data_IF_439836879431
#
_entry.id   IF_439836879431
#
_cell.length_a   1.000
_cell.length_b   1.000
_cell.length_c   1.000
_cell.angle_alpha   90.00
_cell.angle_beta   90.00
_cell.angle_gamma   90.00
#
_symmetry.space_group_name_H-M   'P 1'
#
loop_
_entity.id
_entity.type
_entity.pdbx_description
1 polymer ?
#
# COMPACT_ATOMS: atom_id res chain seq x y z
N UNK A 1 4.90 20.15 -31.07
CA UNK A 1 4.69 20.78 -29.68
C UNK A 1 3.67 19.81 -28.60
N UNK A 2 2.57 20.39 -28.65
CA UNK A 2 1.49 19.62 -27.89
C UNK A 2 1.35 18.34 -28.40
N UNK A 3 1.32 18.10 -29.43
CA UNK A 3 1.53 15.74 -29.52
C UNK A 3 2.80 15.53 -28.94
N UNK A 4 4.02 16.24 -29.34
CA UNK A 4 5.15 15.77 -28.00
C UNK A 4 4.88 15.86 -26.70
N UNK A 5 4.85 16.74 -25.97
CA UNK A 5 4.13 16.36 -24.76
C UNK A 5 2.94 15.64 -23.72
N UNK A 6 2.54 15.14 -25.01
CA UNK A 6 1.31 14.21 -24.39
C UNK A 6 2.19 13.04 -24.67
N UNK A 7 2.61 13.05 -26.01
CA UNK A 7 3.23 11.25 -25.97
C UNK A 7 4.23 11.13 -24.95
N UNK A 8 5.11 11.94 -24.60
CA UNK A 8 5.90 11.97 -23.32
C UNK A 8 5.39 11.39 -22.16
N UNK A 9 4.11 12.21 -22.55
CA UNK A 9 3.34 12.32 -20.79
C UNK A 9 2.90 10.61 -20.66
N UNK A 10 2.64 9.97 -21.78
CA UNK A 10 1.96 8.72 -22.10
C UNK A 10 3.38 7.50 -21.22
N UNK A 11 4.35 8.03 -22.24
CA UNK A 11 5.58 7.25 -22.14
C UNK A 11 6.19 7.31 -20.72
N UNK A 12 6.47 8.60 -19.80
CA UNK A 12 6.27 8.50 -18.52
C UNK A 12 5.56 7.87 -17.46
N UNK A 13 4.54 7.89 -17.57
CA UNK A 13 3.22 7.48 -17.10
C UNK A 13 3.48 5.92 -17.55
N UNK A 14 3.65 5.01 -18.38
CA UNK A 14 3.59 4.00 -18.63
C UNK A 14 5.34 3.28 -18.42
N UNK A 15 6.22 3.62 -18.08
CA UNK A 15 7.62 3.67 -16.84
C UNK A 15 7.29 3.57 -15.69
N UNK A 16 6.74 5.14 -15.22
CA UNK A 16 6.45 4.98 -13.95
C UNK A 16 5.81 4.17 -13.33
N UNK A 17 4.30 3.57 -13.83
CA UNK A 17 3.27 2.45 -13.48
C UNK A 17 4.04 1.43 -13.63
N UNK A 18 5.18 0.67 -14.25
CA UNK A 18 5.62 -0.16 -14.41
C UNK A 18 6.56 -0.18 -13.00
N UNK A 19 7.55 0.28 -13.01
CA UNK A 19 8.35 0.78 -11.83
C UNK A 19 7.73 0.56 -10.44
N UNK A 20 6.76 1.09 -10.42
CA UNK A 20 5.95 1.20 -9.43
C UNK A 20 5.05 0.04 -8.50
N UNK A 21 4.62 -0.89 -9.85
CA UNK A 21 4.35 -2.27 -9.96
C UNK A 21 5.31 -3.38 -9.61
N UNK A 22 6.40 -3.39 -9.97
CA UNK A 22 7.36 -4.08 -9.71
C UNK A 22 8.03 -4.13 -8.28
N UNK A 23 8.65 -2.77 -8.22
CA UNK A 23 8.80 -1.88 -6.59
C UNK A 23 7.74 -2.69 -5.86
N UNK A 24 6.78 -2.45 -6.20
CA UNK A 24 5.62 -2.16 -5.03
C UNK A 24 5.01 -3.66 -4.87
N UNK A 25 5.06 -4.74 -5.23
CA UNK A 25 4.50 -5.93 -5.59
C UNK A 25 5.33 -6.38 -4.61
N UNK A 26 6.74 -6.82 -5.13
CA UNK A 26 7.67 -7.22 -4.43
C UNK A 26 7.47 -6.39 -3.07
N UNK A 27 8.12 -5.32 -2.90
CA UNK A 27 8.53 -4.54 -1.26
C UNK A 27 7.40 -4.69 -0.40
N UNK A 28 5.84 -5.04 -1.04
CA UNK A 28 5.00 -4.73 0.03
C UNK A 28 4.49 -6.31 0.06
N UNK A 29 4.76 -7.15 -0.57
CA UNK A 29 5.13 -8.41 0.28
C UNK A 29 6.10 -8.52 0.91
N UNK A 30 7.84 -8.35 0.38
CA UNK A 30 7.98 -8.76 1.55
C UNK A 30 7.87 -7.94 3.14
N UNK A 31 7.60 -6.73 3.33
CA UNK A 31 6.69 -5.79 4.43
C UNK A 31 5.89 -6.81 4.80
N UNK A 32 4.43 -7.20 4.17
CA UNK A 32 3.60 -8.18 4.93
C UNK A 32 4.45 -9.88 5.49
N UNK A 33 5.45 -10.32 4.70
CA UNK A 33 6.38 -11.22 5.35
C UNK A 33 7.28 -11.60 6.63
N UNK A 34 7.59 -9.65 6.91
CA UNK A 34 8.44 -9.60 7.40
C UNK A 34 7.15 -9.51 9.10
N UNK A 35 6.61 -8.46 8.65
CA UNK A 35 5.65 -7.83 9.35
C UNK A 35 4.71 -8.87 10.55
N UNK A 36 4.03 -9.82 9.87
CA UNK A 36 3.91 -10.81 9.94
C UNK A 36 4.59 -12.11 10.40
N UNK A 37 5.51 -12.50 9.60
CA UNK A 37 6.11 -13.86 10.27
C UNK A 37 7.24 -13.70 11.44
N UNK A 38 7.33 -12.39 12.10
CA UNK A 38 8.53 -12.16 13.14
C UNK A 38 7.66 -12.05 14.22
N UNK A 39 7.92 -13.16 15.56
CA UNK A 39 7.16 -12.96 16.61
C UNK A 39 7.41 -11.56 17.17
N UNK A 40 8.47 -10.89 16.90
CA UNK A 40 8.53 -9.41 17.62
C UNK A 40 7.38 -8.61 17.02
N UNK A 41 7.25 -8.43 15.79
CA UNK A 41 6.76 -7.56 15.17
C UNK A 41 4.95 -8.13 15.11
N UNK A 42 5.12 -9.31 15.48
CA UNK A 42 3.62 -9.90 15.58
C UNK A 42 2.26 -9.23 16.80
N UNK A 43 3.28 -9.04 18.03
CA UNK A 43 2.86 -8.65 19.08
C UNK A 43 3.21 -6.71 18.95
N UNK A 44 3.51 -6.74 18.16
CA UNK A 44 3.54 -4.61 18.15
C UNK A 44 2.15 -4.30 16.98
N UNK A 45 1.49 -3.18 18.04
CA UNK A 45 0.43 -3.06 17.39
C UNK A 45 0.50 -2.05 16.42
N UNK A 46 1.61 -0.71 16.40
CA UNK A 46 1.74 0.00 15.02
C UNK A 46 2.47 -1.12 14.06
N UNK A 47 3.15 -2.01 14.20
CA UNK A 47 3.21 -3.05 13.36
C UNK A 47 2.21 -3.47 12.21
N UNK A 48 0.95 -3.79 12.92
CA UNK A 48 -0.20 -4.90 12.67
C UNK A 48 -0.62 -3.66 11.54
N UNK A 49 -0.62 -2.29 11.98
CA UNK A 49 -1.22 -1.74 11.38
C UNK A 49 -0.34 -1.00 10.14
N UNK A 50 0.76 -0.83 9.76
CA UNK A 50 1.82 -0.94 8.77
C UNK A 50 2.11 -2.46 7.84
N UNK A 51 1.54 -3.56 8.29
CA UNK A 51 1.00 -4.81 7.72
C UNK A 51 -0.31 -4.37 6.73
N UNK A 52 -1.71 -4.29 7.46
CA UNK A 52 -2.41 -3.70 7.46
C UNK A 52 -2.62 -3.03 5.79
N UNK A 53 -1.61 -1.94 6.19
CA UNK A 53 -1.59 -0.65 5.22
C UNK A 53 -0.96 -1.25 3.75
N UNK A 54 0.30 -2.84 4.16
CA UNK A 54 0.97 -3.20 3.03
C UNK A 54 0.17 -4.34 2.40
N UNK A 55 -1.16 -4.65 3.13
CA UNK A 55 -1.82 -5.64 2.65
C UNK A 55 -2.80 -4.53 1.46
N UNK A 56 -2.91 -3.83 2.07
CA UNK A 56 -3.96 -3.00 1.28
C UNK A 56 -3.44 -2.44 -0.35
N UNK A 57 -2.00 -1.74 0.43
CA UNK A 57 -1.46 -1.81 -0.65
C UNK A 57 -1.05 -2.44 -2.05
N UNK A 58 -0.40 -3.87 -1.33
CA UNK A 58 -0.19 -5.12 -2.51
C UNK A 58 -1.59 -5.44 -3.33
N UNK A 59 -2.40 -5.42 -2.74
CA UNK A 59 -4.01 -5.41 -3.19
C UNK A 59 -4.02 -4.29 -4.49
N UNK A 60 -4.16 -3.24 -3.98
CA UNK A 60 -4.58 -1.89 -5.30
C UNK A 60 -3.07 -2.14 -6.41
N UNK A 61 -1.89 -2.21 -5.97
CA UNK A 61 -1.31 -2.62 -7.35
C UNK A 61 -1.14 -4.02 -8.27
N UNK A 62 -1.83 -4.96 -7.86
CA UNK A 62 -2.39 -6.15 -8.39
C UNK A 62 -3.64 -5.35 -8.86
N UNK A 63 -4.66 -4.98 -8.75
CA UNK A 63 -5.34 -4.70 -9.46
C UNK A 63 -4.92 -3.57 -10.69
N UNK A 64 -3.77 -2.45 -10.32
CA UNK A 64 -3.21 -1.78 -11.31
C UNK A 64 -2.81 -2.70 -12.55
N UNK A 65 -1.81 -3.94 -12.05
CA UNK A 65 -1.47 -4.92 -12.96
C UNK A 65 -2.22 -5.47 -13.89
N UNK A 66 -3.66 -6.28 -13.31
CA UNK A 66 -4.45 -6.72 -13.65
C UNK A 66 -5.63 -5.63 -15.25
N UNK A 67 -5.31 -4.53 -14.95
CA UNK A 67 -5.70 -3.05 -15.38
C UNK A 67 -5.07 -3.42 -16.74
N UNK A 68 -3.33 -2.83 -16.71
CA UNK A 68 -2.37 -3.01 -17.32
C UNK A 68 -2.29 -4.08 -18.46
N UNK A 69 -2.77 -5.37 -18.04
CA UNK A 69 -2.56 -6.18 -18.70
C UNK A 69 -4.01 -6.61 -19.91
N UNK A 70 -5.28 -5.89 -19.44
CA UNK A 70 -6.19 -6.11 -19.93
C UNK A 70 -6.61 -4.64 -21.24
N UNK A 71 -5.82 -3.35 -20.82
CA UNK A 71 -5.42 -2.58 -21.48
C UNK A 71 -4.34 -3.18 -22.92
N UNK A 72 -3.46 -3.79 -22.46
CA UNK A 72 -2.33 -3.99 -23.47
C UNK A 72 -3.04 -5.43 -24.57
N UNK A 73 -3.69 -6.00 -24.03
CA UNK A 73 -4.70 -7.17 -24.82
C UNK A 73 -5.28 -6.48 -25.73
N UNK A 74 -6.12 -5.94 -25.03
CA UNK A 74 -7.49 -5.64 -25.81
C UNK A 74 -7.13 -4.52 -26.80
N UNK A 75 -5.81 -3.15 -26.74
CA UNK A 75 -5.73 -2.51 -27.06
C UNK A 75 -6.86 -1.28 -27.07
N UNK A 76 -7.79 -0.81 -25.91
CA UNK A 76 -8.50 -0.26 -25.72
C UNK A 76 -8.48 -0.21 -24.00
N UNK A 77 -8.69 1.13 -23.89
CA UNK A 77 -9.11 1.25 -22.37
C UNK A 77 -11.06 1.08 -21.97
N UNK A 78 -10.47 -0.54 -21.15
CA UNK A 78 -11.61 -0.41 -21.08
C UNK A 78 -12.83 0.61 -19.85
N UNK A 79 -12.00 1.19 -19.29
CA UNK A 79 -12.59 2.66 -18.37
C UNK A 79 -13.42 3.52 -19.14
N UNK A 80 -13.22 3.49 -20.15
CA UNK A 80 -13.75 4.41 -21.89
C UNK A 80 -15.13 3.48 -22.26
N UNK A 81 -15.20 2.04 -22.57
CA UNK A 81 -16.27 1.55 -23.03
C UNK A 81 -17.00 0.92 -22.02
N UNK A 82 -16.56 0.39 -20.77
CA UNK A 82 -17.55 -0.74 -19.72
C UNK A 82 -17.68 0.42 -18.65
N UNK A 83 -19.05 0.97 -18.08
CA UNK A 83 -19.41 1.38 -17.02
C UNK A 83 -19.54 1.20 -15.82
N UNK A 84 -19.30 -0.34 -15.93
CA UNK A 84 -19.29 -1.06 -14.74
C UNK A 84 -18.07 -1.05 -14.14
N UNK A 85 -17.09 -1.18 -15.52
CA UNK A 85 -15.51 -1.18 -15.08
C UNK A 85 -15.08 -0.14 -14.92
N UNK A 86 -15.75 1.04 -15.02
CA UNK A 86 -15.18 2.50 -14.74
C UNK A 86 -15.47 2.46 -12.99
N UNK A 87 -16.91 2.26 -12.78
CA UNK A 87 -17.49 2.62 -11.24
C UNK A 87 -16.86 1.44 -10.26
N UNK A 88 -16.05 0.42 -11.12
CA UNK A 88 -15.37 -0.71 -9.54
C UNK A 88 -13.93 -0.07 -9.79
N UNK A 89 -13.42 -0.03 -10.52
CA UNK A 89 -12.08 0.62 -10.85
C UNK A 89 -11.62 1.79 -10.03
N UNK A 90 -12.64 2.99 -9.93
CA UNK A 90 -12.66 4.13 -9.17
C UNK A 90 -13.16 3.66 -7.36
N UNK A 91 -13.99 3.38 -7.33
CA UNK A 91 -14.52 2.75 -5.97
C UNK A 91 -13.36 2.18 -5.44
N UNK A 92 -12.83 1.31 -5.58
CA UNK A 92 -11.89 0.26 -5.32
C UNK A 92 -10.66 0.98 -5.11
N UNK A 93 -10.29 1.79 -5.81
CA UNK A 93 -9.28 2.64 -5.45
C UNK A 93 -9.15 3.99 -4.78
N UNK A 94 -10.08 4.53 -4.20
CA UNK A 94 -10.55 5.17 -3.99
C UNK A 94 -10.87 4.43 -1.94
N UNK A 95 -11.49 3.63 -2.13
CA UNK A 95 -11.93 2.61 -0.71
C UNK A 95 -10.18 2.11 -0.22
N UNK A 96 -9.40 1.85 -1.06
CA UNK A 96 -8.10 1.31 -1.02
C UNK A 96 -7.12 2.61 -0.53
N UNK A 97 -6.96 3.28 -0.82
CA UNK A 97 -6.07 5.38 -0.56
C UNK A 97 -7.03 5.37 0.79
N UNK A 98 -8.23 5.08 1.32
CA UNK A 98 -8.71 5.68 2.42
C UNK A 98 -7.87 4.95 3.32
N UNK A 99 -8.57 3.41 2.95
CA UNK A 99 -8.05 2.39 4.35
C UNK A 99 -6.50 3.03 4.76
N UNK A 100 -5.70 2.92 3.55
CA UNK A 100 -4.36 2.84 3.52
C UNK A 100 -3.92 4.39 4.61
N UNK A 101 -4.37 5.38 4.24
CA UNK A 101 -4.06 6.89 5.03
C UNK A 101 -4.45 6.61 6.60
N UNK A 102 -5.56 5.96 6.45
CA UNK A 102 -6.37 6.19 8.22
C UNK A 102 -5.55 5.09 9.07
N UNK A 103 -5.53 4.04 8.34
CA UNK A 103 -4.34 2.50 8.97
C UNK A 103 -2.93 3.33 9.55
N UNK A 104 -2.14 4.39 8.43
CA UNK A 104 -1.11 5.34 8.81
C UNK A 104 -1.22 6.31 9.97
N UNK A 105 -2.44 6.65 10.00
CA UNK A 105 -3.27 7.28 11.26
C UNK A 105 -3.16 6.78 12.31
N UNK A 106 -3.90 5.71 12.45
CA UNK A 106 -3.66 4.25 13.22
C UNK A 106 -2.18 4.23 13.87
N UNK A 107 -1.40 3.90 13.09
CA UNK A 107 0.16 3.41 13.38
C UNK A 107 0.79 4.55 14.24
N UNK A 108 0.73 6.19 13.54
CA UNK A 108 1.05 7.27 14.55
C UNK A 108 0.31 7.41 15.67
N UNK A 109 -1.11 7.25 15.54
CA UNK A 109 -1.83 7.06 17.08
C UNK A 109 -1.11 6.27 18.26
N UNK A 110 -1.32 5.04 17.53
CA UNK A 110 -0.44 3.82 18.69
C UNK A 110 0.88 4.04 18.66
N UNK A 111 1.71 4.88 17.98
CA UNK A 111 3.13 4.65 18.44
C UNK A 111 3.03 6.01 19.48
N UNK A 112 2.33 6.90 19.18
CA UNK A 112 2.05 8.11 20.66
C UNK A 112 1.82 7.76 21.75
N UNK A 113 0.84 6.74 21.96
CA UNK A 113 0.27 6.05 23.25
C UNK A 113 0.64 4.79 23.61
N UNK A 114 1.56 4.44 23.15
CA UNK A 114 2.63 3.14 22.94
C UNK A 114 3.90 3.77 23.65
N UNK A 115 4.31 5.15 23.78
CA UNK A 115 5.58 5.76 23.86
C UNK A 115 5.32 6.57 24.76
N UNK A 116 4.02 6.98 25.08
CA UNK A 116 3.51 7.55 26.47
C UNK A 116 4.41 7.25 27.90
N UNK A 117 4.48 8.60 28.80
CA UNK A 117 5.05 8.07 30.28
C UNK A 117 4.18 7.56 30.61
N UNK A 118 3.02 7.89 30.81
CA UNK A 118 1.89 7.25 31.56
C UNK A 118 1.43 5.77 31.27
N UNK A 119 1.63 5.16 32.45
CA UNK A 119 1.06 3.66 32.26
C UNK A 119 -0.05 3.42 31.38
N UNK A 120 -1.80 4.41 32.04
CA UNK A 120 -2.78 4.00 31.81
C UNK A 120 -3.14 4.39 30.46
N UNK A 121 -2.50 5.22 29.35
CA UNK A 121 -2.70 5.63 27.77
C UNK A 121 -1.75 4.33 27.18
N UNK A 122 -0.92 3.98 28.04
CA UNK A 122 0.04 2.94 27.04
C UNK A 122 -0.82 1.68 26.93
N UNK A 123 -1.64 1.31 28.17
CA UNK A 123 -2.46 0.23 28.11
C UNK A 123 -3.90 -0.25 27.43
N UNK A 124 -4.36 1.31 26.81
CA UNK A 124 -5.46 1.24 26.26
C UNK A 124 -5.37 0.97 24.69
N UNK A 125 -4.21 0.80 24.41
CA UNK A 125 -3.77 0.36 22.90
C UNK A 125 -3.45 -1.26 23.19
N UNK A 126 -4.47 -2.37 22.65
CA UNK A 126 -3.89 -3.43 22.56
C UNK A 126 -4.41 -4.44 21.45
N UNK A 127 -3.66 -5.14 21.17
CA UNK A 127 -3.79 -5.72 19.65
C UNK A 127 -4.98 -5.92 19.36
N UNK A 128 -6.48 -7.06 20.28
CA UNK A 128 -7.72 -6.71 20.13
C UNK A 128 -8.59 -5.72 19.64
N UNK A 129 -8.30 -4.52 20.26
CA UNK A 129 -8.37 -3.23 20.08
C UNK A 129 -8.11 -2.71 18.08
N UNK A 130 -6.87 -2.80 18.34
CA UNK A 130 -6.29 -2.49 16.90
C UNK A 130 -6.80 -3.34 15.70
N UNK A 131 -7.02 -4.46 15.97
CA UNK A 131 -7.72 -5.64 14.79
C UNK A 131 -9.22 -4.35 14.67
N UNK A 132 -10.00 -4.85 15.82
CA UNK A 132 -11.67 -4.45 15.64
C UNK A 132 -11.91 -3.14 15.37
N UNK A 133 -10.64 -1.94 15.63
CA UNK A 133 -10.73 -0.79 15.23
C UNK A 133 -10.43 -0.61 13.24
N UNK A 134 -9.29 -1.06 13.19
CA UNK A 134 -9.50 -2.08 11.47
C UNK A 134 -10.56 -2.17 10.74
N UNK A 135 -10.99 -3.07 10.94
CA UNK A 135 -12.14 -3.90 10.46
C UNK A 135 -13.19 -2.35 10.57
N UNK A 136 -13.96 -2.21 11.53
CA UNK A 136 -14.76 -1.23 11.70
C UNK A 136 -14.12 0.06 10.91
N UNK A 137 -13.49 0.43 10.97
CA UNK A 137 -12.64 1.65 9.79
C UNK A 137 -12.87 1.19 7.83
N UNK A 138 -12.39 -0.19 7.87
CA UNK A 138 -12.66 -0.71 6.59
C UNK A 138 -14.34 -0.99 6.33
N UNK A 139 -15.06 -1.02 7.09
CA UNK A 139 -16.57 -0.93 6.51
C UNK A 139 -16.84 -0.03 6.45
N UNK A 140 -16.53 1.30 7.23
CA UNK A 140 -17.53 2.45 7.07
C UNK A 140 -16.27 3.36 5.51
N UNK A 141 -15.53 2.96 5.06
CA UNK A 141 -14.66 3.71 4.00
C UNK A 141 -15.55 2.85 2.84
N UNK A 142 -15.39 1.33 2.86
CA UNK A 142 -16.34 0.36 2.00
C UNK A 142 -17.80 1.34 1.95
N UNK A 143 -18.36 1.14 2.76
CA UNK A 143 -19.79 1.77 2.70
C UNK A 143 -19.79 3.63 2.34
N UNK A 144 -18.71 4.36 2.54
CA UNK A 144 -18.25 5.63 2.11
C UNK A 144 -18.32 5.80 0.33
N UNK A 145 -17.41 4.39 0.37
CA UNK A 145 -16.95 4.46 -0.86
C UNK A 145 -18.17 4.34 -2.17
N UNK A 146 -19.48 3.87 -1.92
CA UNK A 146 -20.27 3.07 -2.56
C UNK A 146 -21.17 4.62 -3.09
N UNK A 147 -21.04 5.86 -2.76
CA UNK A 147 -21.05 7.22 -3.83
C UNK A 147 -20.33 6.93 -4.49
N UNK A 148 -19.43 6.53 -4.74
CA UNK A 148 -18.51 6.41 -6.17
C UNK A 148 -18.79 5.40 -7.27
N UNK A 149 -19.80 4.37 -6.47
CA UNK A 149 -20.70 3.74 -7.63
C UNK A 149 -21.33 3.91 -8.38
N UNK A 150 -22.33 5.19 -7.93
CA UNK A 150 -23.55 5.62 -8.26
C UNK A 150 -22.97 6.96 -9.32
N UNK A 151 -21.83 7.77 -9.13
CA UNK A 151 -21.97 9.04 -9.91
C UNK A 151 -21.11 9.09 -10.39
N UNK A 152 -20.09 8.14 -11.23
CA UNK A 152 -19.49 7.68 -12.17
C UNK A 152 -19.93 7.74 -13.71
N UNK A 153 -19.70 8.04 -14.90
CA UNK A 153 -20.29 8.07 -16.11
C UNK A 153 -19.21 8.09 -16.44
N UNK A 154 -19.50 7.37 -18.07
CA UNK A 154 -18.34 7.78 -19.21
C UNK A 154 -18.76 8.86 -20.24
N UNK A 155 -18.47 9.65 -20.47
CA UNK A 155 -18.42 11.07 -21.39
C UNK A 155 -17.26 11.06 -22.16
N UNK A 156 -17.84 9.85 -23.73
CA UNK A 156 -17.19 10.68 -24.67
C UNK A 156 -16.74 11.30 -25.11
N UNK A 157 -15.38 12.32 -25.12
CA UNK A 157 -13.79 11.90 -25.32
C UNK A 157 -12.92 11.87 -24.36
N UNK A 158 -13.80 12.30 -23.27
CA UNK A 158 -12.94 12.40 -21.54
C UNK A 158 -12.85 11.44 -20.73
N UNK A 159 -13.72 10.32 -20.93
CA UNK A 159 -13.39 9.10 -20.38
C UNK A 159 -14.32 9.38 -18.91
N UNK A 160 -13.68 8.78 -18.02
CA UNK A 160 -14.93 8.38 -16.85
C UNK A 160 -15.21 9.67 -15.95
N UNK A 161 -15.90 10.22 -15.73
CA UNK A 161 -15.93 11.25 -14.74
C UNK A 161 -16.72 11.64 -14.09
N UNK A 162 -17.42 12.01 -12.96
CA UNK A 162 -18.24 12.84 -12.35
C UNK A 162 -19.08 14.08 -12.92
N UNK A 163 -20.16 13.03 -13.50
CA UNK A 163 -21.25 13.99 -14.35
C UNK A 163 -22.47 14.93 -13.06
N UNK A 164 -22.39 14.35 -12.10
CA UNK A 164 -23.43 14.90 -11.34
C UNK A 164 -22.95 15.97 -10.19
N UNK A 165 -24.23 17.01 -10.05
CA UNK A 165 -22.79 18.18 -9.86
C UNK A 165 -23.08 18.69 -8.21
N UNK A 166 -23.71 17.36 -7.58
CA UNK A 166 -23.96 17.41 -6.13
C UNK A 166 -22.43 16.54 -5.82
N UNK A 167 -22.00 15.38 -6.52
CA UNK A 167 -21.63 15.12 -6.02
C UNK A 167 -19.77 14.79 -6.74
N UNK A 168 -19.59 16.06 -7.57
CA UNK A 168 -18.53 17.08 -7.97
C UNK A 168 -18.35 18.24 -7.41
N UNK A 169 -19.34 18.63 -6.02
CA UNK A 169 -19.20 19.41 -5.22
C UNK A 169 -18.59 18.99 -3.74
N UNK A 170 -19.30 17.92 -3.61
CA UNK A 170 -18.92 17.03 -2.52
C UNK A 170 -17.54 16.32 -2.74
N UNK A 171 -17.48 15.91 -4.00
CA UNK A 171 -15.54 15.75 -4.31
C UNK A 171 -14.63 16.77 -3.89
N UNK A 172 -15.23 17.72 -4.39
CA UNK A 172 -14.19 19.17 -4.52
C UNK A 172 -14.09 19.62 -3.48
N UNK A 173 -14.89 20.09 -2.32
CA UNK A 173 -15.18 20.93 -1.22
C UNK A 173 -14.85 19.92 -0.04
N UNK A 174 -15.30 18.56 0.23
CA UNK A 174 -15.15 17.69 1.05
C UNK A 174 -13.88 15.96 1.46
N UNK A 175 -14.52 15.62 -0.04
CA UNK A 175 -13.26 14.27 0.21
C UNK A 175 -12.03 14.53 -0.68
N UNK A 176 -11.24 15.04 -1.34
CA UNK A 176 -10.38 15.06 -1.71
C UNK A 176 -9.88 15.99 -0.43
N UNK A 177 -10.20 17.36 -0.35
CA UNK A 177 -9.48 18.23 0.75
C UNK A 177 -9.60 17.33 1.79
N UNK A 178 -10.61 17.53 2.58
CA UNK A 178 -10.88 17.31 4.16
C UNK A 178 -10.22 15.38 4.71
N UNK A 179 -11.13 13.98 3.92
CA UNK A 179 -11.12 12.88 3.67
C UNK A 179 -9.77 12.46 2.64
N UNK A 180 -9.20 12.76 2.02
CA UNK A 180 -8.06 12.57 1.56
C UNK A 180 -6.92 13.06 1.72
N UNK A 181 -6.73 14.18 2.01
CA UNK A 181 -5.82 14.90 1.95
C UNK A 181 -5.94 15.46 3.70
N UNK A 182 -6.14 16.99 3.99
CA UNK A 182 -5.77 17.20 5.21
C UNK A 182 -6.12 16.64 6.40
N UNK A 183 -7.29 15.92 6.81
CA UNK A 183 -7.64 15.18 8.00
C UNK A 183 -6.60 14.17 7.82
N UNK A 184 -6.08 13.01 7.20
CA UNK A 184 -4.76 12.08 7.24
C UNK A 184 -3.33 12.44 7.90
N UNK A 185 -3.21 14.01 6.78
CA UNK A 185 -2.56 14.64 7.07
C UNK A 185 -1.88 15.75 8.60
N UNK A 186 -3.07 15.66 8.78
CA UNK A 186 -2.85 16.28 10.13
C UNK A 186 -2.45 15.71 11.09
N UNK A 187 -3.71 14.70 11.20
CA UNK A 187 -3.68 13.32 12.62
C UNK A 187 -2.46 12.61 12.34
N UNK A 188 -1.80 12.24 11.08
CA UNK A 188 -0.95 11.38 11.21
C UNK A 188 0.81 12.28 11.33
N UNK A 189 0.85 13.68 10.83
CA UNK A 189 1.84 14.63 11.26
C UNK A 189 1.74 14.81 13.22
N UNK A 190 0.77 15.44 13.28
CA UNK A 190 0.40 15.55 14.96
C UNK A 190 0.66 14.40 16.04
N UNK A 191 0.45 13.36 15.65
CA UNK A 191 0.67 12.23 16.53
C UNK A 191 2.18 11.88 16.15
N UNK A 192 2.85 11.83 15.14
CA UNK A 192 3.74 11.48 15.12
C UNK A 192 4.83 12.22 15.49
N UNK A 193 4.63 13.65 15.83
CA UNK A 193 5.49 14.53 16.11
C UNK A 193 5.70 14.41 17.26
N UNK A 194 4.21 14.21 18.27
CA UNK A 194 4.31 13.57 19.36
C UNK A 194 4.91 12.58 19.77
N UNK A 195 4.95 11.45 19.21
CA UNK A 195 5.53 9.98 19.19
C UNK A 195 7.12 10.67 19.39
N UNK A 196 7.46 10.78 18.54
CA UNK A 196 9.16 11.17 18.26
C UNK A 196 9.54 11.95 19.56
N UNK A 197 8.99 13.21 20.17
CA UNK A 197 9.30 13.88 21.02
C UNK A 197 9.22 12.98 22.47
N UNK A 198 8.05 12.15 22.28
CA UNK A 198 7.88 10.94 23.80
C UNK A 198 9.28 10.33 23.59
N UNK A 199 10.01 9.68 22.71
CA UNK A 199 10.98 8.79 22.34
C UNK A 199 12.15 9.50 22.50
N UNK A 200 12.57 10.78 21.99
CA UNK A 200 13.90 11.24 22.06
C UNK A 200 13.56 11.59 24.12
N UNK A 201 12.36 11.39 24.83
CA UNK A 201 12.45 11.62 26.29
C UNK A 201 12.80 10.93 26.97
N UNK A 202 12.06 9.26 26.44
CA UNK A 202 12.54 7.70 26.66
C UNK A 202 14.07 7.87 27.01
N UNK A 203 14.51 8.20 26.11
CA UNK A 203 16.25 7.75 25.68
C UNK A 203 16.67 8.04 27.04
N UNK A 204 16.58 9.10 27.91
CA UNK A 204 16.94 9.53 28.76
C UNK A 204 16.96 8.29 30.57
N UNK A 205 15.33 7.94 30.19
CA UNK A 205 15.02 6.99 31.42
C UNK A 205 15.87 5.49 31.00
N UNK A 206 15.73 5.12 32.31
CA UNK A 206 16.29 3.23 32.14
C UNK A 206 15.05 2.49 32.54
N UNK A 207 14.80 2.32 31.04
CA UNK A 207 14.18 1.26 30.23
C UNK A 207 15.24 0.30 29.83
N UNK A 208 14.43 -0.88 29.85
CA UNK A 208 15.30 -1.88 29.44
C UNK A 208 15.33 -2.20 27.71
N UNK A 209 16.46 -2.35 27.27
CA UNK A 209 17.18 -1.42 25.95
C UNK A 209 16.70 -2.46 25.31
N UNK A 210 15.85 -3.66 25.25
CA UNK A 210 15.50 -4.58 23.58
C UNK A 210 14.07 -3.78 23.60
N UNK A 211 13.18 -3.03 24.63
CA UNK A 211 11.94 -2.53 23.95
C UNK A 211 12.26 -1.52 23.48
N UNK A 212 12.99 -0.26 24.28
CA UNK A 212 13.61 0.80 23.47
C UNK A 212 13.85 1.24 22.14
N UNK A 213 14.91 0.45 21.50
CA UNK A 213 15.65 0.13 20.07
C UNK A 213 13.90 -0.29 19.12
N UNK A 214 12.91 -1.43 20.06
CA UNK A 214 12.12 -1.62 19.48
C UNK A 214 11.10 -0.39 18.90
N UNK A 215 10.75 -0.08 19.75
CA UNK A 215 9.92 1.70 19.74
C UNK A 215 10.03 2.47 19.13
N UNK A 216 12.06 2.68 19.12
CA UNK A 216 12.50 3.88 18.35
C UNK A 216 12.53 3.75 17.02
N UNK A 217 12.64 2.14 16.44
CA UNK A 217 12.65 1.47 15.11
C UNK A 217 11.08 1.71 14.77
N UNK A 218 10.22 1.56 15.10
CA UNK A 218 8.46 1.50 14.84
C UNK A 218 8.48 3.22 14.62
N UNK A 219 8.64 3.84 15.37
CA UNK A 219 8.57 5.32 15.39
C UNK A 219 8.87 6.02 14.07
N UNK A 220 10.72 5.61 13.98
CA UNK A 220 10.95 5.97 12.78
C UNK A 220 10.98 5.27 11.55
N UNK A 221 10.22 4.01 11.55
CA UNK A 221 9.53 3.83 10.20
C UNK A 221 8.02 4.66 9.87
N UNK A 222 7.43 4.72 10.90
CA UNK A 222 6.29 5.38 10.80
C UNK A 222 6.18 6.95 10.36
N UNK A 223 7.46 7.18 10.89
CA UNK A 223 7.80 9.17 11.04
C UNK A 223 8.34 8.99 9.10
N UNK A 224 8.40 7.98 8.95
CA UNK A 224 8.76 8.26 7.38
C UNK A 224 7.91 7.95 6.24
N UNK A 225 6.82 6.80 6.74
CA UNK A 225 5.86 6.71 6.02
C UNK A 225 5.31 8.24 6.31
N UNK A 226 4.93 8.93 7.40
CA UNK A 226 4.22 10.01 7.25
C UNK A 226 4.79 11.51 6.36
N UNK A 227 6.18 11.12 6.31
CA UNK A 227 6.90 12.26 5.42
C UNK A 227 6.17 12.13 3.99
N UNK A 228 6.89 10.37 3.73
CA UNK A 228 5.89 10.45 2.14
C UNK A 228 4.64 10.59 1.97
N UNK A 229 4.04 10.33 2.71
CA UNK A 229 2.45 10.66 2.69
C UNK A 229 2.43 12.16 2.43
N UNK A 230 2.99 13.55 3.14
CA UNK A 230 2.87 14.61 3.21
C UNK A 230 3.46 14.97 1.62
N UNK A 231 4.34 14.37 1.27
CA UNK A 231 5.43 14.59 0.25
C UNK A 231 4.62 14.27 -1.35
N UNK A 232 4.36 13.05 -1.34
CA UNK A 232 3.15 12.31 -2.03
C UNK A 232 1.90 12.94 -2.50
N UNK A 233 1.08 12.58 -1.11
CA UNK A 233 -0.07 12.89 -1.48
C UNK A 233 -0.58 14.53 -1.39
N UNK A 234 -0.04 15.00 -0.79
CA UNK A 234 -0.44 16.88 -0.78
C UNK A 234 -0.19 17.52 -2.30
N UNK A 235 0.60 17.20 -2.60
CA UNK A 235 0.85 17.76 -4.75
C UNK A 235 -0.45 16.95 -5.36
N UNK A 236 -0.87 15.71 -4.97
CA UNK A 236 -1.73 15.12 -5.79
C UNK A 236 -3.45 15.69 -5.11
N UNK A 237 -3.70 16.00 -4.15
CA UNK A 237 -4.78 16.93 -3.56
C UNK A 237 -5.34 18.05 -3.96
N UNK A 238 -4.04 18.72 -3.89
CA UNK A 238 -3.82 20.02 -4.45
C UNK A 238 -4.31 20.07 -6.04
N UNK A 239 -3.63 19.03 -6.84
CA UNK A 239 -3.72 18.96 -8.19
C UNK A 239 -5.37 18.08 -8.92
N UNK A 240 -5.76 17.40 -8.26
CA UNK A 240 -6.87 16.96 -7.97
C UNK A 240 -8.00 18.29 -7.62
N UNK A 241 -8.41 18.71 -6.24
CA UNK A 241 -9.06 20.32 -6.28
C UNK A 241 -8.81 21.35 -7.74
N UNK A 242 -7.37 21.32 -7.97
CA UNK A 242 -7.46 22.43 -9.05
C UNK A 242 -8.30 21.59 -10.30
N UNK A 243 -8.10 20.98 -10.51
CA UNK A 243 -8.19 20.09 -11.96
C UNK A 243 -9.71 19.72 -11.92
N UNK A 244 -10.91 19.54 -10.65
CA UNK A 244 -12.04 19.40 -10.83
C UNK A 244 -12.66 20.92 -10.98
N UNK A 245 -12.44 22.03 -10.47
CA UNK A 245 -12.64 23.51 -10.40
C UNK A 245 -12.75 24.12 -11.92
N UNK A 246 -11.13 23.78 -12.56
CA UNK A 246 -10.65 24.27 -13.78
C UNK A 246 -11.01 23.25 -14.93
N UNK A 247 -12.25 23.04 -15.31
CA UNK A 247 -12.08 21.87 -16.20
C UNK A 247 -11.36 22.46 -17.81
N UNK A 248 -10.88 21.78 -18.29
CA UNK A 248 -10.20 22.17 -19.72
C UNK A 248 -11.32 22.72 -20.75
N UNK A 249 -10.83 24.06 -21.16
CA UNK A 249 -11.40 24.07 -22.80
C UNK A 249 -11.09 23.45 -23.75
N UNK A 250 -11.74 22.47 -24.62
CA UNK A 250 -11.55 21.79 -25.57
C UNK A 250 -10.55 22.81 -26.67
N UNK A 251 -10.33 23.66 -26.95
CA UNK A 251 -9.93 24.39 -28.09
C UNK A 251 -8.37 24.91 -27.64
N UNK A 252 -7.84 24.06 -26.36
CA UNK A 252 -6.61 25.02 -26.64
C UNK A 252 -5.89 23.26 -25.56
N UNK A 253 -4.68 23.00 -26.77
CA UNK A 253 -4.29 21.27 -26.92
C UNK A 253 -2.64 21.46 -26.19
N UNK A 254 -2.04 22.90 -25.58
CA UNK A 254 -1.20 22.82 -25.22
C UNK A 254 -1.71 23.19 -24.00
N UNK A 255 -2.70 23.56 -22.98
CA UNK A 255 -3.14 23.49 -21.89
C UNK A 255 -3.46 21.93 -21.67
N UNK A 256 -4.00 21.59 -22.44
CA UNK A 256 -4.44 19.93 -22.30
C UNK A 256 -2.85 19.44 -21.59
N UNK A 257 -2.10 19.50 -22.78
CA UNK A 257 -1.29 18.55 -22.95
C UNK A 257 -0.10 18.80 -21.86
N UNK A 258 0.12 20.24 -21.23
CA UNK A 258 0.64 20.36 -19.53
C UNK A 258 0.22 19.52 -18.63
N UNK A 259 -1.27 19.72 -18.14
CA UNK A 259 -2.27 19.39 -17.58
C UNK A 259 -2.16 17.95 -17.53
N UNK A 260 -1.97 16.87 -18.57
CA UNK A 260 -1.82 15.42 -18.88
C UNK A 260 -0.61 15.27 -18.10
N UNK A 261 0.46 15.87 -18.58
CA UNK A 261 1.78 15.64 -17.82
C UNK A 261 1.90 16.04 -16.25
N UNK A 262 1.16 17.27 -15.95
CA UNK A 262 0.90 16.93 -14.69
C UNK A 262 0.47 15.99 -13.72
N UNK A 263 -0.61 15.76 -14.36
CA UNK A 263 -1.59 14.57 -13.74
C UNK A 263 -0.79 12.92 -14.04
N UNK A 264 0.34 12.95 -14.65
CA UNK A 264 1.00 11.75 -15.06
C UNK A 264 2.17 11.55 -13.84
N UNK A 265 2.87 12.95 -13.17
CA UNK A 265 3.63 13.04 -12.03
C UNK A 265 3.39 12.96 -11.08
N UNK A 266 1.62 13.59 -10.51
CA UNK A 266 1.25 13.32 -9.33
C UNK A 266 0.51 12.09 -8.95
N UNK A 267 0.39 11.63 -10.07
CA UNK A 267 -0.28 9.81 -9.96
C UNK A 267 0.52 9.06 -9.79
N UNK A 268 1.88 9.22 -10.49
CA UNK A 268 3.22 8.55 -10.34
C UNK A 268 3.82 8.85 -8.72
N UNK A 269 3.21 10.07 -8.16
CA UNK A 269 4.00 10.33 -6.67
C UNK A 269 3.23 9.21 -6.05
N UNK A 270 1.74 9.17 -6.21
CA UNK A 270 0.69 8.57 -4.97
C UNK A 270 1.82 6.44 -5.21
N UNK A 271 1.96 6.20 -6.70
CA UNK A 271 2.29 5.14 -6.86
C UNK A 271 3.59 4.53 -6.15
N UNK A 272 4.01 5.68 -6.14
CA UNK A 272 5.25 5.42 -5.63
C UNK A 272 5.23 5.25 -3.89
N UNK A 273 4.52 6.27 -3.24
CA UNK A 273 4.31 6.35 -1.95
C UNK A 273 3.26 4.89 -1.52
N UNK A 274 2.58 4.34 -2.30
CA UNK A 274 2.33 3.20 -2.32
C UNK A 274 3.56 1.69 -2.33
N UNK A 275 4.52 1.88 -3.03
CA UNK A 275 5.34 0.98 -3.48
C UNK A 275 6.63 1.52 -2.92
N UNK A 276 6.96 2.20 -2.39
CA UNK A 276 8.61 2.30 -2.05
C UNK A 276 8.64 2.04 -0.65
N UNK A 277 7.59 2.05 0.00
CA UNK A 277 7.54 1.79 2.09
C UNK A 277 8.40 0.28 2.54
N UNK A 278 8.69 -0.66 1.69
CA UNK A 278 9.88 -1.29 2.12
C UNK A 278 11.24 -1.05 1.83
N UNK A 279 11.64 -0.27 0.83
CA UNK A 279 12.93 0.00 0.57
C UNK A 279 13.01 1.28 1.97
N UNK A 280 11.90 2.46 2.25
CA UNK A 280 12.34 3.42 2.78
C UNK A 280 12.59 2.31 4.28
N UNK A 281 11.67 1.35 4.81
CA UNK A 281 12.50 0.37 6.05
C UNK A 281 13.76 -0.01 5.85
N UNK A 282 13.70 -0.48 4.73
CA UNK A 282 15.44 -0.90 4.95
C UNK A 282 16.96 0.14 5.04
N UNK A 283 16.43 1.01 4.41
CA UNK A 283 17.22 2.38 4.79
C UNK A 283 16.95 2.73 5.89
N UNK A 284 16.11 2.72 6.53
CA UNK A 284 15.92 3.85 8.03
C UNK A 284 15.83 2.73 9.10
N UNK A 285 16.15 1.25 9.18
CA UNK A 285 16.17 0.30 10.39
C UNK A 285 16.97 -0.90 10.00
N UNK A 286 18.20 -0.76 10.38
CA UNK A 286 19.45 -1.35 10.61
C UNK A 286 18.80 -2.85 10.84
N UNK A 287 18.30 -3.17 11.82
CA UNK A 287 17.30 -4.43 12.30
C UNK A 287 16.16 -4.83 11.70
N UNK A 288 15.45 -4.25 10.60
CA UNK A 288 14.74 -4.41 9.72
C UNK A 288 15.71 -4.95 8.63
N UNK A 289 16.22 -4.55 7.77
CA UNK A 289 17.09 -5.29 7.04
C UNK A 289 17.60 -6.53 7.20
N UNK A 290 18.57 -6.92 8.42
CA UNK A 290 19.01 -7.63 9.10
C UNK A 290 17.69 -8.82 9.05
N UNK A 291 16.36 -8.55 9.54
CA UNK A 291 15.33 -9.32 9.51
C UNK A 291 14.74 -10.06 8.13
N UNK A 292 15.06 -8.95 6.95
CA UNK A 292 14.68 -9.15 6.11
C UNK A 292 15.21 -10.38 5.50
N UNK A 293 16.62 -10.17 5.67
CA UNK A 293 17.75 -11.14 5.12
C UNK A 293 17.60 -12.24 6.16
N UNK A 294 17.49 -12.51 7.27
CA UNK A 294 17.30 -13.70 7.95
C UNK A 294 16.18 -14.10 7.48
N UNK A 295 14.62 -13.82 7.22
CA UNK A 295 13.44 -14.41 6.83
C UNK A 295 13.83 -14.92 5.76
N UNK A 296 14.59 -14.36 4.67
CA UNK A 296 14.65 -14.68 3.58
C UNK A 296 15.50 -15.96 3.33
N UNK A 297 16.80 -15.62 4.13
CA UNK A 297 17.74 -16.92 3.94
C UNK A 297 16.77 -18.20 4.50
N UNK A 298 16.02 -17.96 6.17
CA UNK A 298 15.37 -19.23 6.65
C UNK A 298 14.71 -19.72 5.71
N UNK A 299 13.87 -19.03 5.19
CA UNK A 299 13.09 -19.47 4.10
C UNK A 299 13.85 -20.20 2.35
N UNK A 300 14.54 -19.78 2.11
CA UNK A 300 15.19 -20.48 0.89
C UNK A 300 16.22 -21.42 1.49
N UNK A 301 16.32 -21.54 2.60
CA UNK A 301 17.52 -22.72 3.40
C UNK A 301 16.26 -24.16 3.25
N UNK A 302 15.12 -23.77 4.33
CA UNK A 302 14.02 -24.50 3.93
C UNK A 302 13.55 -25.30 2.81
N UNK A 303 13.66 -24.09 1.65
CA UNK A 303 13.21 -24.94 0.54
C UNK A 303 14.35 -25.86 0.19
N UNK A 304 15.59 -25.98 0.41
CA UNK A 304 16.59 -26.08 -0.16
C UNK A 304 16.41 -27.81 0.63
N UNK A 305 16.56 -27.47 1.92
CA UNK A 305 16.08 -28.92 2.81
C UNK A 305 15.36 -30.01 2.05
N UNK A 306 13.98 -29.17 1.67
CA UNK A 306 12.89 -29.99 1.64
C UNK A 306 13.36 -30.82 0.08
N UNK A 307 14.00 -30.05 -0.86
CA UNK A 307 14.48 -30.38 -2.26
C UNK A 307 15.28 -31.10 -2.22
N UNK A 308 16.50 -31.73 -1.29
CA UNK A 308 17.22 -32.12 -0.93
C UNK A 308 16.73 -33.76 -0.09
N UNK A 309 15.75 -33.86 0.60
CA UNK A 309 15.02 -34.72 1.31
C UNK A 309 14.47 -35.09 0.15
N UNK A 310 13.73 -34.60 -0.93
CA UNK A 310 12.88 -35.72 -2.33
C UNK A 310 13.99 -36.51 -2.77
N UNK A 311 14.83 -35.65 -3.33
CA UNK A 311 16.41 -36.37 -4.00
C UNK A 311 16.60 -37.31 -3.22
N UNK A 312 16.77 -37.70 -1.69
CA UNK A 312 17.70 -38.91 -1.59
C UNK A 312 16.56 -39.96 -1.67
N UNK A 313 15.19 -39.58 -1.25
CA UNK A 313 14.14 -40.46 -1.25
C UNK A 313 14.08 -41.45 -2.62
N UNK A 314 14.37 -40.88 -3.46
CA UNK A 314 14.03 -41.38 -5.01
C UNK A 314 15.33 -42.03 -5.48
N UNK A 315 16.40 -42.08 -4.89
CA UNK A 315 18.33 -43.01 -5.06
C UNK A 315 17.73 -43.91 -3.98
N UNK A 316 16.64 -44.11 -2.73
CA UNK A 316 16.57 -45.45 -2.42
C UNK A 316 15.16 -46.28 -3.18
N UNK A 317 14.85 -45.68 -3.92
CA UNK A 317 14.07 -46.64 -4.45
C UNK A 317 14.04 -47.33 -5.55
N UNK A 318 15.08 -46.81 -6.61
CA UNK A 318 15.65 -47.37 -7.50
C UNK A 318 16.63 -48.59 -7.75
N UNK A 319 16.57 -49.00 -6.66
CA UNK A 319 17.81 -50.03 -5.95
C UNK A 319 16.81 -51.14 -4.92
N UNK A 320 15.67 -51.43 -5.00
CA UNK A 320 15.18 -52.23 -4.68
C UNK A 320 14.57 -53.41 -5.55
N UNK A 321 15.59 -54.05 -5.23
CA UNK A 321 15.40 -55.95 -6.21
C UNK A 321 14.16 -55.91 -6.64
N UNK A 322 13.24 -56.20 -8.04
CA UNK A 322 12.32 -56.47 -8.40
C UNK A 322 11.68 -57.69 -7.62
N UNK A 323 11.11 -57.74 -6.98
CA UNK A 323 10.19 -58.80 -6.07
C UNK A 323 10.17 -60.02 -7.33
N UNK A 324 11.17 -60.81 -7.29
CA UNK A 324 11.23 -62.11 -7.88
C UNK A 324 9.17 -62.77 -7.39
N UNK A 325 8.58 -63.23 -8.77
CA UNK A 325 7.60 -63.67 -8.94
C UNK A 325 7.72 -65.11 -8.45
N UNK A 326 7.50 -65.58 -7.39
CA UNK A 326 7.56 -67.20 -6.80
C UNK A 326 6.40 -67.19 -7.59
N UNK A 327 6.52 -68.16 -8.51
CA UNK A 327 5.58 -69.32 -8.60
C UNK A 327 4.92 -70.73 -7.54
N UNK A 328 3.89 -70.31 -7.01
CA UNK A 328 3.27 -71.37 -6.16
C UNK A 328 2.46 -72.30 -7.17
N UNK A 329 3.68 -73.25 -7.66
CA UNK A 329 2.83 -74.71 -8.10
C UNK A 329 2.42 -75.11 -6.53
N UNK A 330 0.92 -75.51 -6.92
CA UNK A 330 0.19 -76.22 -6.52
C UNK A 330 -0.02 -77.71 -7.02
N UNK A 331 0.63 -78.49 -6.00
CA UNK A 331 0.44 -80.06 -5.91
C UNK A 331 1.19 -80.66 -4.90
#
# INVERSE_FOLDING_TARGET
MSQDIVAFSIQYSLYAGYLSIVVGVIGNALNILTLTGLKLFRNNRSAFYLAVESTANFFSQFLSIAVNILILLRGDDATGTNLIWCRFRYTVSQTISLITSYTLCFAACDQFLSTNYQFNLRNICTIPLARYLTVIFACIWLTHSIIFVTFFEIQPPVGCVILNPIALQYSTYFFYPALVGLLPICIASLFNILAFRNVRRIVRRQLPIARRRLDQQMTAMVLMRVVMLVSLLLPYTLFRIYAVNFPIVPNQSLSYAIRRLFQAIVTSGIGFNNSFSCFVFMIVSSRYRHQVSFTLRKRCWRKMKSACCIASNQVTTEHLPSPRSSNVEVE
#
